data_IF_729447195045
#
_entry.id   IF_729447195045
#
_cell.length_a   1.000
_cell.length_b   1.000
_cell.length_c   1.000
_cell.angle_alpha   90.00
_cell.angle_beta   90.00
_cell.angle_gamma   90.00
#
_symmetry.space_group_name_H-M   'P 1'
#
loop_
_entity.id
_entity.type
_entity.pdbx_description
1 polymer ?
#
# COMPACT_ATOMS: atom_id res chain seq x y z
N UNK A 1 23.01 22.78 -61.22
CA UNK A 1 23.16 21.47 -60.99
C UNK A 1 23.55 20.87 -59.28
N UNK A 2 22.82 19.61 -59.12
CA UNK A 2 22.52 19.22 -57.91
C UNK A 2 23.35 19.25 -57.07
N UNK A 3 22.42 19.77 -55.41
CA UNK A 3 21.84 18.93 -54.62
C UNK A 3 23.01 18.48 -53.68
N UNK A 4 23.58 18.55 -52.57
CA UNK A 4 23.58 17.53 -51.45
C UNK A 4 23.26 18.32 -50.18
N UNK A 5 22.58 17.67 -49.28
CA UNK A 5 23.22 17.62 -48.08
C UNK A 5 22.97 18.54 -46.44
N UNK A 6 21.73 18.70 -45.65
CA UNK A 6 21.82 19.39 -45.16
C UNK A 6 20.03 19.63 -44.66
N UNK A 7 19.36 18.29 -44.57
CA UNK A 7 18.46 18.07 -44.43
C UNK A 7 18.19 16.83 -43.58
N UNK A 8 18.87 16.04 -42.95
CA UNK A 8 18.31 14.95 -41.97
C UNK A 8 19.49 15.12 -40.91
N UNK A 9 18.70 16.43 -39.93
CA UNK A 9 19.21 16.07 -38.30
C UNK A 9 18.06 17.01 -37.42
N UNK A 10 17.17 17.28 -37.55
CA UNK A 10 15.60 18.24 -36.84
C UNK A 10 14.79 17.27 -36.41
N UNK A 11 14.59 15.81 -37.05
CA UNK A 11 13.56 15.32 -36.67
C UNK A 11 13.51 14.49 -35.25
N UNK A 12 15.04 14.08 -34.90
CA UNK A 12 14.99 12.93 -34.48
C UNK A 12 14.82 13.59 -32.93
N UNK A 13 14.93 14.83 -32.51
CA UNK A 13 14.74 15.72 -31.17
C UNK A 13 13.69 15.67 -30.47
N UNK A 14 12.34 15.54 -31.29
CA UNK A 14 10.88 15.57 -31.17
C UNK A 14 10.36 14.51 -30.12
N UNK A 15 10.78 13.21 -30.45
CA UNK A 15 10.37 12.31 -30.25
C UNK A 15 10.67 12.21 -28.20
N UNK A 16 11.13 12.62 -27.41
CA UNK A 16 11.07 12.34 -26.01
C UNK A 16 9.94 12.94 -26.00
N UNK A 17 8.11 11.88 -25.98
CA UNK A 17 7.24 11.89 -25.85
C UNK A 17 7.18 11.79 -24.22
N UNK A 18 6.76 12.42 -23.50
CA UNK A 18 6.25 12.03 -22.01
C UNK A 18 5.68 10.73 -22.11
N UNK A 19 6.48 9.64 -21.83
CA UNK A 19 5.92 8.36 -21.17
C UNK A 19 4.80 8.90 -20.21
N UNK A 20 3.40 8.36 -20.54
CA UNK A 20 2.71 8.73 -19.24
C UNK A 20 3.16 8.08 -18.06
N UNK A 21 3.20 8.41 -16.88
CA UNK A 21 3.90 7.65 -15.51
C UNK A 21 2.60 6.94 -15.29
N UNK A 22 2.22 6.26 -15.71
CA UNK A 22 1.39 4.91 -15.03
C UNK A 22 1.13 4.66 -13.81
N UNK A 23 0.10 6.12 -13.35
CA UNK A 23 -0.75 5.45 -11.77
C UNK A 23 -0.44 3.86 -11.76
N UNK A 24 0.22 3.56 -10.22
CA UNK A 24 0.30 1.88 -10.13
C UNK A 24 -1.35 1.27 -9.72
N UNK A 25 -1.56 1.06 -11.07
CA UNK A 25 -2.72 -0.24 -10.54
C UNK A 25 -2.76 -0.80 -9.50
N UNK A 26 -3.71 -0.51 -8.92
CA UNK A 26 -3.43 -1.35 -7.11
C UNK A 26 -4.61 -2.37 -7.35
N UNK A 27 -4.37 -3.80 -7.29
CA UNK A 27 -5.15 -4.80 -7.85
C UNK A 27 -6.08 -5.14 -6.41
N UNK A 28 -7.56 -4.52 -7.11
CA UNK A 28 -8.66 -4.52 -5.79
C UNK A 28 -8.89 -6.41 -5.63
N UNK A 29 -8.90 -6.46 -4.42
CA UNK A 29 -9.47 -7.83 -3.87
C UNK A 29 -11.16 -7.74 -4.15
N UNK A 30 -12.30 -8.75 -3.61
CA UNK A 30 -13.25 -8.38 -3.18
C UNK A 30 -13.99 -7.75 -2.09
N UNK A 31 -14.97 -6.94 -2.58
CA UNK A 31 -15.46 -5.91 -1.18
C UNK A 31 -15.90 -6.75 -0.02
N UNK A 32 -15.87 -8.06 0.11
CA UNK A 32 -16.27 -8.62 0.78
C UNK A 32 -14.57 -9.21 2.24
N UNK A 33 -13.87 -8.59 1.76
CA UNK A 33 -12.56 -9.21 2.30
C UNK A 33 -12.37 -7.70 3.58
N UNK A 34 -13.23 -6.47 3.14
CA UNK A 34 -12.80 -6.01 3.76
C UNK A 34 -13.06 -6.01 5.32
N UNK A 35 -12.63 -5.25 6.33
CA UNK A 35 -12.88 -6.51 8.14
C UNK A 35 -12.44 -7.43 8.23
N UNK A 36 -11.86 -8.45 7.59
CA UNK A 36 -11.39 -9.62 7.37
C UNK A 36 -10.25 -9.80 8.01
N UNK A 37 -10.05 -10.45 9.01
CA UNK A 37 -8.37 -10.61 9.65
C UNK A 37 -7.58 -11.59 8.36
N UNK A 38 -8.97 -12.96 7.90
CA UNK A 38 -7.99 -13.72 7.24
C UNK A 38 -8.82 -13.15 5.45
N UNK A 39 -8.12 -13.15 4.23
CA UNK A 39 -8.79 -12.57 3.16
C UNK A 39 -9.30 -14.41 2.11
N UNK A 40 -10.23 -13.83 1.52
CA UNK A 40 -10.64 -14.99 0.24
C UNK A 40 -9.51 -15.24 -0.46
N UNK A 41 -8.54 -13.98 -1.06
CA UNK A 41 -7.82 -14.11 -2.05
C UNK A 41 -6.18 -14.46 -1.28
N UNK A 42 -5.23 -14.68 -1.99
CA UNK A 42 -3.84 -14.48 -1.88
C UNK A 42 -3.66 -13.27 -2.41
N UNK A 43 -3.60 -11.97 -2.05
CA UNK A 43 -2.99 -10.85 -2.56
C UNK A 43 -1.52 -10.50 -2.75
N UNK A 44 -1.78 -10.36 -4.12
CA UNK A 44 0.05 -9.65 -4.30
C UNK A 44 -0.28 -8.70 -5.43
N UNK A 45 0.53 -7.54 -5.00
CA UNK A 45 0.10 -6.30 -5.78
C UNK A 45 1.00 -6.96 -7.08
N UNK A 46 -0.34 -7.33 -8.14
CA UNK A 46 0.62 -7.26 -9.42
C UNK A 46 -0.21 -8.34 -10.44
N UNK A 47 -1.10 -8.54 -11.48
CA UNK A 47 -1.57 -9.23 -11.40
C UNK A 47 -0.96 -10.89 -12.14
N UNK A 48 -1.52 -11.81 -12.29
CA UNK A 48 -1.12 -13.05 -12.26
C UNK A 48 -0.06 -13.62 -11.36
N UNK A 49 1.25 -12.92 -11.24
CA UNK A 49 2.01 -12.81 -10.62
C UNK A 49 1.98 -13.48 -8.62
N UNK A 50 2.62 -14.50 -8.30
CA UNK A 50 2.62 -14.57 -7.18
C UNK A 50 3.46 -13.72 -6.34
N UNK A 51 3.53 -12.97 -5.09
CA UNK A 51 4.36 -11.88 -4.96
C UNK A 51 6.05 -12.03 -4.50
N UNK A 52 6.31 -13.14 -5.11
CA UNK A 52 7.96 -13.42 -4.78
C UNK A 52 8.63 -13.36 -6.65
N UNK A 53 7.84 -12.40 -7.41
CA UNK A 53 8.49 -12.30 -8.58
C UNK A 53 8.49 -10.16 -9.02
N UNK A 54 7.57 -9.77 -8.32
CA UNK A 54 7.26 -8.37 -8.26
C UNK A 54 8.66 -7.37 -7.64
N UNK A 55 9.39 -7.97 -7.27
CA UNK A 55 10.65 -7.47 -6.25
C UNK A 55 12.19 -8.04 -7.50
N UNK A 56 11.88 -8.66 -8.30
CA UNK A 56 12.92 -8.82 -9.43
C UNK A 56 14.03 -10.11 -8.82
N UNK A 57 13.51 -11.03 -7.93
CA UNK A 57 13.97 -11.70 -7.78
C UNK A 57 13.45 -12.97 -6.61
N UNK A 58 13.10 -14.35 -6.73
CA UNK A 58 12.90 -15.42 -6.06
C UNK A 58 12.89 -14.56 -4.22
N UNK A 59 11.73 -14.36 -3.92
CA UNK A 59 11.65 -13.98 -2.25
C UNK A 59 12.53 -14.31 -1.38
N UNK A 60 13.48 -13.92 -1.36
CA UNK A 60 14.47 -13.70 -0.12
C UNK A 60 14.05 -13.19 1.21
N UNK A 61 12.86 -13.33 1.71
CA UNK A 61 12.70 -12.55 2.97
C UNK A 61 11.81 -13.41 4.15
N UNK A 62 12.75 -13.58 4.89
CA UNK A 62 12.77 -15.10 6.50
C UNK A 62 11.22 -14.04 6.78
N UNK A 63 9.98 -14.86 7.19
CA UNK A 63 8.88 -14.42 7.47
C UNK A 63 8.86 -13.80 9.21
N UNK A 64 8.66 -12.69 9.23
CA UNK A 64 8.60 -12.30 11.08
C UNK A 64 8.37 -13.23 12.18
N UNK A 65 7.32 -13.98 11.21
CA UNK A 65 7.44 -14.98 13.03
C UNK A 65 8.47 -15.99 12.86
N UNK A 66 8.62 -16.55 12.05
CA UNK A 66 10.31 -17.38 11.93
C UNK A 66 11.04 -17.39 13.22
N UNK A 67 11.44 -15.63 13.75
CA UNK A 67 12.42 -15.31 15.02
C UNK A 67 11.91 -15.40 15.71
N UNK A 68 12.40 -15.70 16.98
CA UNK A 68 11.96 -16.21 18.71
C UNK A 68 11.56 -14.51 18.86
N UNK A 69 10.15 -14.58 19.78
CA UNK A 69 9.66 -13.23 20.28
C UNK A 69 10.66 -12.17 21.09
N UNK A 70 11.68 -12.80 21.37
CA UNK A 70 12.88 -12.03 21.48
C UNK A 70 13.52 -11.26 20.92
N UNK A 71 13.82 -11.72 19.80
CA UNK A 71 14.62 -10.50 18.54
C UNK A 71 14.06 -9.37 18.29
N UNK A 72 14.97 -8.33 18.13
CA UNK A 72 14.79 -7.19 18.15
C UNK A 72 13.99 -7.30 16.21
N UNK A 73 14.05 -7.67 15.65
CA UNK A 73 12.81 -8.17 13.97
C UNK A 73 11.95 -7.96 14.28
N UNK A 74 11.80 -9.60 15.33
CA UNK A 74 10.13 -9.76 15.71
C UNK A 74 9.45 -8.77 16.78
N UNK A 75 10.52 -7.82 17.29
CA UNK A 75 10.20 -6.42 18.37
C UNK A 75 9.55 -5.26 17.15
N UNK A 76 10.52 -5.18 16.05
CA UNK A 76 10.24 -4.12 15.44
C UNK A 76 9.23 -4.47 14.37
N UNK A 77 9.20 -5.62 14.22
CA UNK A 77 8.16 -5.73 13.15
C UNK A 77 6.55 -5.77 13.72
N UNK A 78 6.76 -5.59 15.05
CA UNK A 78 4.98 -5.42 15.52
C UNK A 78 4.18 -4.01 15.24
N UNK A 79 5.34 -3.02 15.17
CA UNK A 79 4.81 -1.75 14.31
C UNK A 79 4.05 -1.88 12.74
N UNK A 80 4.69 -3.25 12.28
CA UNK A 80 3.90 -3.16 10.79
C UNK A 80 2.62 -4.12 11.20
N UNK A 81 1.80 -3.21 10.25
CA UNK A 81 0.35 -4.27 10.24
C UNK A 81 -0.46 -3.75 8.32
N UNK A 82 -1.18 -4.37 7.71
CA UNK A 82 -2.09 -4.48 6.79
C UNK A 82 -2.95 -3.11 7.08
N UNK A 83 -2.79 -2.60 6.15
CA UNK A 83 -3.88 -1.86 5.51
C UNK A 83 -5.05 -2.04 4.62
N UNK A 84 -6.20 -1.93 5.39
CA UNK A 84 -7.41 -2.54 4.64
C UNK A 84 -8.08 -1.49 4.01
N UNK A 85 -8.36 -1.02 2.64
CA UNK A 85 -9.00 0.43 2.05
C UNK A 85 -10.32 -0.51 1.25
N UNK A 86 -11.08 -0.22 1.56
CA UNK A 86 -12.49 -0.32 0.93
C UNK A 86 -13.14 0.65 -0.24
N UNK A 87 -13.06 0.45 -1.10
CA UNK A 87 -13.08 1.58 -2.24
C UNK A 87 -15.06 0.84 -3.28
N UNK A 88 -15.03 1.44 -3.90
CA UNK A 88 -15.98 1.44 -4.38
C UNK A 88 -16.06 0.65 -5.69
N UNK A 89 -14.46 0.15 -5.98
CA UNK A 89 -14.50 -1.26 -6.82
C UNK A 89 -13.85 -2.19 -6.22
N UNK A 90 -13.92 -2.26 -5.01
CA UNK A 90 -13.12 -3.43 -4.32
C UNK A 90 -12.51 -2.83 -3.16
N UNK A 91 -11.61 -4.07 -2.28
CA UNK A 91 -10.53 -3.54 -1.52
C UNK A 91 -8.88 -3.66 -1.73
N UNK A 92 -8.60 -2.61 -1.23
CA UNK A 92 -7.03 -2.35 -1.94
C UNK A 92 -6.74 -2.71 -0.55
N UNK A 93 -5.39 -3.51 -0.58
CA UNK A 93 -4.61 -3.74 0.61
C UNK A 93 -3.01 -3.17 0.57
N UNK A 94 -2.75 -2.84 1.39
CA UNK A 94 -1.46 -2.21 1.83
C UNK A 94 -0.40 -2.31 3.01
N UNK A 95 0.65 -2.03 2.75
CA UNK A 95 1.37 -2.07 4.44
C UNK A 95 1.52 -0.63 4.92
N UNK A 96 1.44 -0.76 6.20
CA UNK A 96 1.46 0.29 6.80
C UNK A 96 2.54 0.30 8.36
N UNK A 97 2.90 1.44 8.54
CA UNK A 97 3.73 1.37 10.25
C UNK A 97 3.05 2.17 10.78
N UNK A 98 2.71 1.82 12.26
CA UNK A 98 2.76 2.64 13.50
C UNK A 98 3.65 3.74 13.53
N UNK A 99 4.01 4.96 13.35
CA UNK A 99 4.89 5.55 13.75
C UNK A 99 4.72 6.20 15.29
N UNK A 100 3.76 6.26 16.34
CA UNK A 100 3.08 7.03 17.22
C UNK A 100 1.92 6.22 17.33
N UNK A 101 0.94 6.23 18.70
CA UNK A 101 -0.07 6.45 19.23
C UNK A 101 -1.15 6.24 18.33
N UNK A 102 -0.81 7.64 17.49
CA UNK A 102 -2.05 7.52 16.55
C UNK A 102 -1.83 7.84 15.44
N UNK A 103 -0.87 7.91 15.13
CA UNK A 103 -0.59 7.76 13.21
C UNK A 103 0.62 7.01 12.83
N UNK A 104 -0.31 6.67 11.72
CA UNK A 104 0.05 5.60 10.88
C UNK A 104 1.11 6.08 9.52
N UNK A 105 2.10 5.55 8.84
CA UNK A 105 2.63 5.70 8.35
C UNK A 105 2.72 4.57 6.78
N UNK A 106 2.01 5.24 5.68
CA UNK A 106 1.88 4.35 4.51
C UNK A 106 2.52 4.83 2.94
N UNK A 107 2.40 4.40 1.81
CA UNK A 107 2.76 4.96 0.43
C UNK A 107 1.25 5.98 0.31
N UNK A 108 1.49 6.82 0.02
CA UNK A 108 0.03 8.09 -0.83
C UNK A 108 -0.68 7.61 -1.86
N UNK A 109 0.14 6.49 -2.55
CA UNK A 109 -0.48 5.67 -3.67
C UNK A 109 -1.71 4.75 -3.34
N UNK A 110 -1.60 4.63 -1.69
CA UNK A 110 -2.53 3.35 -1.11
C UNK A 110 -4.09 3.93 -0.83
N UNK A 111 -4.10 5.71 -1.12
CA UNK A 111 -5.13 6.47 -0.78
C UNK A 111 -5.38 7.05 -1.95
N UNK A 112 -4.35 7.70 -2.69
CA UNK A 112 -4.86 8.21 -4.01
C UNK A 112 -5.11 7.03 -5.23
N UNK A 113 -5.68 6.18 -4.90
CA UNK A 113 -6.14 4.84 -6.19
C UNK A 113 -6.92 5.89 -7.42
N UNK A 114 -5.95 5.73 -8.28
CA UNK A 114 -7.02 6.42 -9.50
C UNK A 114 -8.31 5.40 -10.32
N UNK A 115 -8.83 6.48 -10.39
CA UNK A 115 -10.29 5.70 -10.80
C UNK A 115 -10.99 5.05 -9.58
N UNK A 116 -10.58 5.32 -8.09
CA UNK A 116 -11.56 4.57 -7.09
C UNK A 116 -11.32 5.74 -6.04
N UNK A 117 -13.07 5.55 -4.99
CA UNK A 117 -13.30 6.55 -4.02
C UNK A 117 -13.10 5.73 -3.09
N UNK A 118 -12.42 6.06 -2.22
CA UNK A 118 -11.97 5.78 -0.58
C UNK A 118 -13.41 5.50 -0.44
N UNK A 119 -13.59 4.57 0.73
CA UNK A 119 -14.91 4.86 1.44
C UNK A 119 -14.88 4.45 3.15
N UNK A 120 -13.95 3.59 3.72
CA UNK A 120 -13.12 3.33 4.60
C UNK A 120 -12.16 2.59 4.46
N UNK A 121 -11.30 2.85 5.89
CA UNK A 121 -9.93 2.53 6.01
C UNK A 121 -9.66 1.70 7.44
N UNK A 122 -8.90 0.53 7.59
CA UNK A 122 -8.79 -0.51 8.23
C UNK A 122 -7.25 -0.35 8.74
N UNK A 123 -6.62 -0.68 10.01
CA UNK A 123 -5.07 -1.16 10.27
C UNK A 123 -5.81 -2.54 10.92
N UNK A 124 -4.86 -3.32 10.33
CA UNK A 124 -4.90 -4.48 10.80
C UNK A 124 -3.15 -5.15 11.46
N UNK A 125 -3.42 -5.03 13.06
CA UNK A 125 -2.29 -5.33 13.52
C UNK A 125 -1.91 -6.45 14.30
N UNK A 126 -0.86 -7.06 14.34
CA UNK A 126 -0.59 -8.66 14.33
C UNK A 126 -0.77 -9.80 13.93
N UNK A 127 -1.33 -9.27 12.83
CA UNK A 127 -1.76 -10.43 11.74
C UNK A 127 -0.39 -10.81 11.21
N UNK A 128 0.62 -11.97 11.92
CA UNK A 128 1.88 -12.50 11.52
C UNK A 128 2.26 -13.77 10.76
N UNK A 129 1.07 -14.18 11.05
CA UNK A 129 0.38 -15.76 9.98
C UNK A 129 -0.31 -15.97 9.48
N UNK A 130 -0.08 -16.85 8.10
CA UNK A 130 -1.30 -16.98 7.64
C UNK A 130 -2.37 -18.33 8.34
N UNK A 131 -3.34 -17.36 8.48
CA UNK A 131 -5.00 -18.49 9.05
C UNK A 131 -4.73 -18.25 10.77
N UNK A 132 -3.57 -17.85 11.28
CA UNK A 132 -3.89 -17.57 12.91
C UNK A 132 -4.11 -16.39 13.21
N UNK A 133 -5.08 -16.26 13.67
CA UNK A 133 -6.23 -14.66 14.16
C UNK A 133 -5.77 -14.32 15.52
N UNK A 134 -5.17 -14.88 16.26
CA UNK A 134 -4.66 -14.49 17.61
C UNK A 134 -3.80 -13.49 17.97
N UNK A 135 -4.02 -12.75 18.82
CA UNK A 135 -3.90 -10.95 18.73
C UNK A 135 -4.18 -10.57 17.82
N UNK A 136 -4.46 -10.89 16.48
CA UNK A 136 -4.64 -9.56 15.40
C UNK A 136 -5.68 -8.78 16.56
N UNK A 137 -5.45 -7.12 15.96
CA UNK A 137 -6.19 -5.84 16.62
C UNK A 137 -6.99 -5.58 14.88
N UNK A 138 -7.81 -5.02 14.70
CA UNK A 138 -8.28 -4.34 13.66
C UNK A 138 -8.45 -2.75 13.93
N UNK A 139 -8.51 -1.66 13.66
CA UNK A 139 -8.33 -0.56 13.78
C UNK A 139 -8.76 0.95 13.18
N UNK A 140 -9.86 1.81 13.44
CA UNK A 140 -10.68 2.26 12.14
C UNK A 140 -9.13 3.52 12.03
N UNK A 141 -9.72 3.88 10.36
CA UNK A 141 -8.40 4.68 10.27
C UNK A 141 -9.26 6.20 9.82
N UNK A 142 -8.85 7.36 9.79
CA UNK A 142 -9.07 8.55 9.06
C UNK A 142 -8.69 8.25 7.61
N UNK A 143 -9.30 8.00 6.54
CA UNK A 143 -8.83 8.20 5.09
C UNK A 143 -7.99 9.58 5.33
N UNK A 144 -8.52 10.95 5.63
CA UNK A 144 -7.83 12.19 5.58
C UNK A 144 -6.80 12.28 5.95
N UNK A 145 -5.57 12.32 5.00
CA UNK A 145 -4.34 12.89 5.11
C UNK A 145 -4.06 13.89 6.14
N UNK A 146 -3.19 13.33 7.11
CA UNK A 146 -2.93 14.75 7.86
C UNK A 146 -1.67 15.45 7.23
N UNK A 147 -0.89 14.29 6.57
CA UNK A 147 0.01 14.95 5.95
C UNK A 147 0.59 14.01 4.86
N UNK A 148 1.02 14.54 3.61
CA UNK A 148 1.93 13.58 2.25
C UNK A 148 3.21 14.89 2.23
N UNK A 149 4.25 13.71 1.99
CA UNK A 149 5.45 14.09 1.72
C UNK A 149 5.22 14.61 -0.05
N UNK A 150 6.11 15.87 -0.06
CA UNK A 150 6.20 16.29 -1.49
C UNK A 150 6.84 14.97 -2.32
N UNK A 151 6.52 15.50 -3.67
CA UNK A 151 7.12 14.05 -4.78
C UNK A 151 8.51 15.40 -5.03
N UNK A 152 9.58 14.74 -4.38
CA UNK A 152 11.09 15.36 -4.38
C UNK A 152 11.43 15.23 -5.89
N UNK A 153 11.46 14.10 -6.69
CA UNK A 153 11.51 13.37 -7.77
C UNK A 153 10.69 12.50 -7.88
N UNK A 154 10.69 11.70 -9.56
CA UNK A 154 9.85 10.90 -10.27
C UNK A 154 9.84 9.84 -9.47
N UNK A 155 10.81 8.91 -8.59
CA UNK A 155 11.14 8.28 -8.07
C UNK A 155 11.29 7.98 -6.43
N UNK A 156 10.78 9.10 -6.23
CA UNK A 156 10.95 9.46 -4.53
C UNK A 156 9.40 9.01 -3.81
N UNK A 157 9.27 8.00 -2.72
CA UNK A 157 8.10 7.52 -2.16
C UNK A 157 7.58 8.45 -2.18
N UNK A 158 6.41 8.76 -2.31
CA UNK A 158 5.52 9.81 -1.77
C UNK A 158 4.71 8.60 -0.05
N UNK A 159 5.04 9.69 0.57
CA UNK A 159 4.79 9.06 2.46
C UNK A 159 3.36 9.78 2.44
N UNK A 160 2.95 9.18 3.25
CA UNK A 160 1.31 9.45 3.57
C UNK A 160 1.23 9.18 5.13
N UNK A 161 1.24 10.33 6.21
CA UNK A 161 0.68 9.82 7.42
C UNK A 161 -0.82 10.17 7.94
N UNK A 162 -1.61 8.95 8.26
CA UNK A 162 -2.95 8.92 8.92
C UNK A 162 -2.98 9.12 10.11
N UNK A 163 -4.33 9.05 10.95
CA UNK A 163 -4.40 9.28 12.05
C UNK A 163 -5.20 7.89 12.14
N UNK A 164 -5.11 6.99 13.34
CA UNK A 164 -5.85 6.32 13.62
C UNK A 164 -7.29 6.90 14.37
N UNK A 165 -8.13 6.20 14.27
CA UNK A 165 -9.67 7.22 14.85
C UNK A 165 -9.87 6.54 16.01
N UNK A 166 -10.57 6.83 16.85
CA UNK A 166 -10.88 6.52 18.20
C UNK A 166 -9.24 6.23 19.52
N UNK A 167 -8.02 6.67 18.85
CA UNK A 167 -7.02 6.15 20.00
C UNK A 167 -7.06 7.43 21.13
N UNK A 168 -7.78 8.19 20.85
CA UNK A 168 -7.77 9.68 22.14
C UNK A 168 -8.34 7.94 22.90
N UNK A 169 -8.35 7.70 24.23
CA UNK A 169 -8.84 7.06 25.31
C UNK A 169 -10.41 7.17 25.42
N UNK A 170 -10.90 5.79 24.59
CA UNK A 170 -11.91 5.09 24.70
C UNK A 170 -12.14 4.13 23.31
N UNK A 171 -11.80 3.01 23.04
CA UNK A 171 -12.16 2.03 22.13
C UNK A 171 -13.55 2.30 22.08
N UNK A 172 -14.08 2.51 21.33
CA UNK A 172 -15.32 2.11 20.67
C UNK A 172 -15.54 1.59 19.42
N UNK A 173 -15.44 -0.01 19.19
CA UNK A 173 -16.13 -0.53 18.57
C UNK A 173 -16.13 -0.19 17.03
N UNK A 174 -15.62 -1.52 16.50
CA UNK A 174 -15.48 -2.45 14.77
C UNK A 174 -16.64 -1.58 14.49
N UNK A 175 -16.38 -1.09 13.14
CA UNK A 175 -17.48 -0.26 11.82
C UNK A 175 -18.03 -2.08 11.01
N UNK A 176 -18.59 -2.32 10.87
CA UNK A 176 -19.25 -3.28 10.55
C UNK A 176 -20.29 -2.17 9.18
N UNK A 177 -19.48 -2.21 7.91
CA UNK A 177 -20.56 -1.62 6.69
C UNK A 177 -21.85 -3.23 6.41
N UNK A 178 -22.54 -2.73 6.78
CA UNK A 178 -23.71 -3.41 6.03
C UNK A 178 -24.39 -3.52 5.03
#
# INVERSE_FOLDING_TARGET
>A
MFATRRLTLAVLAACSLALPLSAQELPLGPRSDFGKVVLTNKQVSGGSVTLEQVFGGGFDSEPAYQYPEISGYRKMGRAVGRLDIATDKGTAHCTSFLISDQYLLTNAHCLQIDGARVQAVNFVAGYVENGVTENTRIYSVNPAPVEISPAAAPDTPVTLRISLQGFTRTMTRVSTLN
#
